data_IF_311848963719
#
_entry.id   IF_311848963719
#
_cell.length_a   1.000
_cell.length_b   1.000
_cell.length_c   1.000
_cell.angle_alpha   90.00
_cell.angle_beta   90.00
_cell.angle_gamma   90.00
#
_symmetry.space_group_name_H-M   'P 1'
#
loop_
_entity.id
_entity.type
_entity.pdbx_description
1 polymer ?
#
# COMPACT_ATOMS: atom_id res chain seq x y z
N UNK A 1 -37.89 -63.68 -34.72
CA UNK A 1 -37.04 -63.60 -33.00
C UNK A 1 -35.46 -62.66 -33.40
N UNK A 2 -35.72 -62.05 -32.45
CA UNK A 2 -34.90 -60.53 -32.57
C UNK A 2 -33.60 -60.97 -32.28
N UNK A 3 -32.86 -60.42 -32.64
CA UNK A 3 -30.96 -60.69 -31.99
C UNK A 3 -29.93 -59.08 -32.52
N UNK A 4 -30.50 -58.27 -32.01
CA UNK A 4 -29.58 -57.01 -32.59
C UNK A 4 -27.92 -57.42 -31.61
N UNK A 5 -27.14 -56.96 -31.99
CA UNK A 5 -25.60 -56.51 -31.19
C UNK A 5 -24.35 -55.90 -32.59
N UNK A 6 -24.51 -55.34 -33.13
CA UNK A 6 -23.61 -53.72 -32.61
C UNK A 6 -21.99 -53.75 -32.90
N UNK A 7 -21.71 -53.43 -33.80
CA UNK A 7 -19.91 -53.08 -34.23
C UNK A 7 -19.49 -52.19 -33.24
N UNK A 8 -18.41 -52.14 -32.41
CA UNK A 8 -18.01 -51.41 -31.90
C UNK A 8 -16.86 -50.77 -32.51
N UNK A 9 -16.73 -49.14 -32.75
CA UNK A 9 -15.92 -48.21 -33.66
C UNK A 9 -14.86 -47.97 -32.90
N UNK A 10 -14.12 -47.97 -32.98
CA UNK A 10 -12.37 -47.33 -32.74
C UNK A 10 -12.98 -45.99 -32.55
N UNK A 11 -12.78 -45.68 -31.87
CA UNK A 11 -12.91 -44.16 -31.05
C UNK A 11 -11.36 -43.78 -29.96
N UNK A 12 -10.44 -43.78 -30.66
CA UNK A 12 -9.17 -43.26 -30.00
C UNK A 12 -8.90 -41.47 -29.94
N UNK A 13 -10.09 -41.06 -29.10
CA UNK A 13 -9.70 -39.58 -28.59
C UNK A 13 -8.61 -39.30 -28.00
N UNK A 14 -7.42 -38.64 -28.34
CA UNK A 14 -6.72 -38.29 -27.56
C UNK A 14 -7.10 -36.85 -26.87
N UNK A 15 -7.12 -36.95 -26.00
CA UNK A 15 -7.72 -35.54 -24.80
C UNK A 15 -5.96 -34.97 -24.85
N UNK A 16 -6.09 -33.89 -25.36
CA UNK A 16 -4.95 -32.87 -25.21
C UNK A 16 -5.95 -31.99 -24.31
N UNK A 17 -5.87 -32.94 -22.87
CA UNK A 17 -6.57 -31.59 -21.83
C UNK A 17 -4.38 -30.48 -21.76
N UNK A 18 -5.03 -29.39 -22.52
CA UNK A 18 -4.51 -28.08 -22.08
C UNK A 18 -4.73 -28.27 -20.05
N UNK A 19 -3.41 -28.24 -19.76
CA UNK A 19 -3.97 -27.58 -18.27
C UNK A 19 -3.79 -26.29 -18.38
N UNK A 20 -5.02 -25.60 -18.72
CA UNK A 20 -5.61 -24.59 -18.38
C UNK A 20 -4.64 -23.74 -16.59
N UNK A 21 -3.75 -23.49 -16.72
CA UNK A 21 -2.79 -23.04 -15.10
C UNK A 21 -2.89 -21.72 -14.96
N UNK A 22 -4.75 -21.28 -15.18
CA UNK A 22 -4.78 -20.34 -14.66
C UNK A 22 -5.34 -20.23 -12.90
N UNK A 23 -5.47 -18.48 -12.51
CA UNK A 23 -5.98 -18.60 -11.21
C UNK A 23 -4.88 -19.39 -10.13
N UNK A 24 -3.47 -18.85 -10.31
CA UNK A 24 -2.57 -19.49 -9.47
C UNK A 24 -1.40 -18.40 -9.30
N UNK A 25 -0.84 -18.47 -8.05
CA UNK A 25 0.31 -18.06 -7.66
C UNK A 25 1.51 -18.68 -8.41
N UNK A 26 2.10 -17.75 -9.17
CA UNK A 26 3.80 -18.56 -9.34
C UNK A 26 4.78 -17.65 -9.04
N UNK A 27 5.92 -18.25 -8.63
CA UNK A 27 6.83 -17.83 -7.69
C UNK A 27 7.95 -17.47 -9.14
N UNK A 28 8.72 -16.75 -9.79
CA UNK A 28 9.45 -16.21 -10.74
C UNK A 28 10.57 -15.82 -10.04
N UNK A 29 10.86 -15.25 -8.77
CA UNK A 29 12.16 -15.23 -8.23
C UNK A 29 11.90 -15.55 -7.11
N UNK A 30 13.11 -15.62 -5.96
CA UNK A 30 12.53 -16.03 -4.71
C UNK A 30 12.16 -15.28 -3.92
N UNK A 31 11.04 -15.28 -3.53
CA UNK A 31 10.04 -14.11 -3.12
C UNK A 31 9.73 -13.13 -3.88
N UNK A 32 9.26 -13.35 -4.96
CA UNK A 32 8.40 -12.17 -6.34
C UNK A 32 7.72 -13.25 -6.80
N UNK A 33 6.50 -13.20 -6.76
CA UNK A 33 5.40 -13.73 -6.89
C UNK A 33 4.24 -13.01 -8.48
N UNK A 34 3.89 -13.68 -9.60
CA UNK A 34 2.84 -13.46 -10.52
C UNK A 34 1.65 -14.12 -10.14
N UNK A 35 0.59 -13.74 -10.28
CA UNK A 35 -0.44 -14.05 -10.31
C UNK A 35 -0.79 -14.17 -11.86
N UNK A 36 -1.31 -15.74 -12.14
CA UNK A 36 -1.01 -16.26 -13.56
C UNK A 36 -3.13 -16.15 -13.92
N UNK A 37 -3.64 -15.36 -15.17
CA UNK A 37 -5.15 -15.87 -15.32
C UNK A 37 -5.21 -17.03 -16.08
N UNK A 38 -6.63 -17.46 -16.45
CA UNK A 38 -7.21 -18.28 -17.26
C UNK A 38 -6.83 -18.59 -18.45
N UNK A 39 -6.78 -16.95 -19.26
CA UNK A 39 -6.34 -16.87 -20.07
C UNK A 39 -4.58 -16.54 -20.78
N UNK A 40 -3.78 -17.05 -19.74
CA UNK A 40 -2.44 -17.47 -19.56
C UNK A 40 -1.59 -15.74 -19.56
N UNK A 41 -2.70 -14.67 -18.87
CA UNK A 41 -1.56 -13.58 -19.08
C UNK A 41 -1.65 -13.78 -17.52
N UNK A 42 -1.35 -12.80 -16.68
CA UNK A 42 -0.86 -12.49 -15.50
C UNK A 42 -1.72 -10.95 -15.33
N UNK A 43 -2.42 -10.72 -13.64
CA UNK A 43 -2.87 -9.54 -13.30
C UNK A 43 -2.02 -8.32 -13.17
N UNK A 44 -2.07 -7.22 -13.54
CA UNK A 44 -0.95 -6.24 -12.85
C UNK A 44 -2.44 -4.98 -12.71
N UNK A 45 -2.00 -3.87 -11.62
CA UNK A 45 -2.61 -3.24 -11.31
C UNK A 45 -3.89 -4.05 -10.76
N UNK A 46 -4.20 -4.83 -9.60
CA UNK A 46 -5.60 -5.14 -9.65
C UNK A 46 -5.54 -6.30 -7.73
N UNK A 47 -6.35 -6.94 -7.82
CA UNK A 47 -6.93 -7.80 -6.89
C UNK A 47 -6.82 -8.64 -7.34
N UNK A 48 -6.17 -9.73 -6.86
CA UNK A 48 -6.62 -11.41 -6.62
C UNK A 48 -7.41 -12.15 -6.08
N UNK A 49 -8.17 -12.94 -6.69
CA UNK A 49 -9.27 -13.58 -5.48
C UNK A 49 -8.88 -13.85 -4.19
N UNK A 50 -8.07 -14.11 -3.71
CA UNK A 50 -7.64 -14.25 -2.28
C UNK A 50 -7.21 -12.90 -1.59
N UNK A 51 -7.08 -11.59 -2.35
CA UNK A 51 -7.32 -10.33 -2.01
C UNK A 51 -6.25 -9.72 -1.57
N UNK A 52 -5.17 -10.13 -2.12
CA UNK A 52 -3.61 -9.90 -2.64
C UNK A 52 -3.93 -8.52 -3.62
N UNK A 53 -3.28 -7.53 -3.48
CA UNK A 53 -3.04 -6.45 -4.65
C UNK A 53 -1.89 -6.51 -4.95
N UNK A 54 -2.24 -6.77 -6.39
CA UNK A 54 -0.94 -6.91 -7.68
C UNK A 54 -0.35 -5.66 -7.53
N UNK A 55 0.73 -5.22 -7.98
CA UNK A 55 0.83 -3.44 -8.60
C UNK A 55 1.21 -3.50 -10.16
N UNK A 56 1.20 -2.44 -10.82
CA UNK A 56 1.23 -2.40 -12.14
C UNK A 56 2.81 -2.79 -12.63
N UNK A 57 3.68 -3.23 -11.88
CA UNK A 57 4.37 -4.31 -12.45
C UNK A 57 4.12 -5.50 -13.02
N UNK A 58 2.65 -6.26 -12.38
CA UNK A 58 2.46 -7.43 -12.06
C UNK A 58 2.91 -8.49 -11.64
N UNK A 59 3.66 -7.72 -10.05
CA UNK A 59 4.52 -8.51 -9.45
C UNK A 59 4.17 -8.10 -7.75
N UNK A 60 4.27 -9.44 -7.24
CA UNK A 60 3.93 -9.07 -5.78
C UNK A 60 5.02 -9.76 -5.18
N UNK A 61 5.70 -8.93 -3.75
CA UNK A 61 5.91 -9.24 -2.89
C UNK A 61 5.94 -9.72 -1.53
N UNK A 62 6.63 -10.09 -0.50
CA UNK A 62 6.18 -10.44 0.97
C UNK A 62 6.62 -9.55 1.74
N UNK A 63 7.49 -8.35 1.50
CA UNK A 63 7.75 -7.98 1.61
C UNK A 63 8.46 -6.62 0.67
N UNK A 64 7.98 -5.16 1.20
CA UNK A 64 8.46 -3.93 0.44
C UNK A 64 10.28 -3.38 1.46
N UNK A 65 10.78 -2.52 0.52
CA UNK A 65 11.33 -1.59 1.03
C UNK A 65 11.34 -0.28 1.17
N UNK A 66 11.77 0.24 2.58
CA UNK A 66 11.24 1.73 2.69
C UNK A 66 12.95 1.97 3.30
N UNK A 67 13.67 2.77 2.83
CA UNK A 67 14.84 3.03 3.22
C UNK A 67 15.73 2.07 3.77
N UNK A 68 15.97 1.01 3.17
CA UNK A 68 16.93 -0.31 3.63
C UNK A 68 15.92 -0.92 4.83
N UNK A 69 14.83 -1.13 4.83
CA UNK A 69 14.16 -1.44 5.90
C UNK A 69 12.74 -2.43 4.83
N UNK A 70 13.15 -3.44 5.81
CA UNK A 70 12.04 -4.61 5.21
C UNK A 70 10.39 -3.88 6.00
N UNK A 71 9.51 -3.81 4.97
CA UNK A 71 8.63 -3.55 5.57
C UNK A 71 6.79 -4.79 5.02
N UNK A 72 6.79 -5.60 5.90
CA UNK A 72 5.80 -6.35 5.62
C UNK A 72 4.50 -5.98 4.65
N UNK A 73 4.00 -6.09 3.82
CA UNK A 73 3.15 -5.76 2.34
C UNK A 73 1.83 -6.24 3.34
N UNK A 74 0.58 -5.67 3.56
CA UNK A 74 -0.81 -5.96 4.08
C UNK A 74 -1.54 -6.48 3.14
N UNK A 75 -2.33 -7.26 3.95
CA UNK A 75 -3.19 -8.40 3.14
C UNK A 75 -4.66 -7.98 3.27
N UNK A 76 -5.00 -6.58 4.11
CA UNK A 76 -6.20 -6.06 4.15
C UNK A 76 -5.31 -4.56 4.64
N UNK A 77 -6.50 -3.84 4.69
CA UNK A 77 -6.96 -2.38 5.00
C UNK A 77 -6.57 -3.08 7.17
N UNK A 78 -5.72 -1.49 7.66
CA UNK A 78 -5.76 -2.32 9.07
C UNK A 78 -7.16 -1.44 10.06
N UNK A 79 -8.02 -2.01 10.23
CA UNK A 79 -9.14 -1.21 10.51
C UNK A 79 -8.49 -0.50 11.97
N UNK A 80 -8.96 1.28 12.11
CA UNK A 80 -8.81 2.05 12.72
C UNK A 80 -9.34 1.12 14.29
N UNK A 81 -10.44 0.59 14.67
CA UNK A 81 -10.37 0.24 15.53
C UNK A 81 -9.09 -0.92 16.70
N UNK A 82 -8.53 -1.01 15.78
CA UNK A 82 -7.28 -2.21 16.19
C UNK A 82 -6.50 -1.47 17.42
N UNK A 83 -6.26 -2.06 18.77
CA UNK A 83 -5.77 -1.20 19.56
C UNK A 83 -4.20 -0.93 19.98
N UNK A 84 -3.32 -1.86 18.73
CA UNK A 84 -2.20 -1.91 18.71
C UNK A 84 -1.68 -1.48 17.34
N UNK A 85 -2.39 -0.92 16.36
CA UNK A 85 -2.09 -0.62 14.74
C UNK A 85 -1.04 0.39 14.90
N UNK A 86 -0.37 1.06 16.26
CA UNK A 86 0.71 1.74 16.04
C UNK A 86 2.07 1.25 16.57
N UNK A 87 1.78 0.71 17.99
CA UNK A 87 2.96 0.06 18.94
C UNK A 87 3.52 -0.90 18.20
N UNK A 88 2.69 -1.45 17.45
CA UNK A 88 3.18 -2.87 16.74
C UNK A 88 4.53 -2.52 15.82
N UNK A 89 4.37 -1.20 15.36
CA UNK A 89 5.16 -0.81 14.30
C UNK A 89 6.54 -0.16 14.79
N UNK A 90 6.68 -0.15 16.15
CA UNK A 90 8.04 0.35 16.52
C UNK A 90 9.13 0.27 16.44
N UNK A 91 9.60 -0.89 16.12
CA UNK A 91 11.09 -1.99 15.67
C UNK A 91 10.81 -1.10 14.07
N UNK A 92 9.90 -1.57 13.25
CA UNK A 92 9.93 -0.56 11.54
C UNK A 92 10.74 0.35 12.23
N UNK A 93 9.76 1.53 12.59
CA UNK A 93 9.88 2.78 13.07
C UNK A 93 11.65 2.72 13.53
N UNK A 94 12.08 2.48 14.33
CA UNK A 94 13.30 2.15 14.85
C UNK A 94 14.64 2.57 13.96
N UNK A 95 14.10 1.15 13.28
CA UNK A 95 15.56 0.79 11.68
C UNK A 95 15.30 2.17 10.92
N UNK A 96 13.94 2.53 10.03
CA UNK A 96 14.28 3.67 9.64
C UNK A 96 14.53 4.76 10.13
N UNK A 97 14.45 5.29 11.42
CA UNK A 97 14.90 6.28 12.08
C UNK A 97 16.34 5.87 12.09
N UNK A 98 16.79 5.01 12.57
CA UNK A 98 18.50 4.74 12.21
C UNK A 98 19.01 5.21 11.14
N UNK A 99 18.32 4.74 10.00
CA UNK A 99 18.98 5.16 8.25
C UNK A 99 18.98 6.21 8.20
N UNK A 100 17.53 7.70 8.55
CA UNK A 100 17.75 8.64 8.71
C UNK A 100 18.80 9.18 9.44
N UNK A 101 19.05 8.83 10.51
CA UNK A 101 19.90 9.59 11.77
C UNK A 101 21.53 8.71 10.89
N UNK A 102 22.05 7.91 10.09
CA UNK A 102 23.40 7.59 9.23
C UNK A 102 22.77 9.19 7.75
N UNK A 103 21.78 9.00 7.43
CA UNK A 103 22.16 10.07 5.50
C UNK A 103 22.14 11.02 6.22
N UNK A 104 21.07 11.56 7.17
CA UNK A 104 20.51 13.24 7.52
C UNK A 104 21.24 13.66 8.59
N UNK A 105 21.52 12.68 10.05
CA UNK A 105 21.61 13.11 10.83
C UNK A 105 20.58 13.26 11.65
N UNK A 106 20.63 13.81 13.19
CA UNK A 106 19.73 14.36 13.77
C UNK A 106 18.58 15.27 13.29
N UNK A 107 18.21 15.32 12.40
CA UNK A 107 17.59 16.23 11.42
C UNK A 107 15.83 15.85 11.49
N UNK A 108 15.10 14.72 11.90
CA UNK A 108 14.56 14.25 11.81
C UNK A 108 14.06 12.77 12.98
N UNK A 109 13.08 12.97 13.08
CA UNK A 109 12.43 11.83 14.34
C UNK A 109 11.14 11.17 14.34
N UNK A 110 10.65 10.45 14.36
CA UNK A 110 9.64 9.46 14.60
C UNK A 110 9.27 10.04 16.10
N UNK A 111 7.70 10.16 16.38
CA UNK A 111 7.16 9.99 17.07
C UNK A 111 6.13 9.11 17.30
N UNK A 112 5.91 8.17 18.32
CA UNK A 112 4.82 6.98 18.41
C UNK A 112 4.17 7.29 20.19
N UNK A 113 2.96 7.11 19.47
CA UNK A 113 1.65 7.09 20.66
C UNK A 113 0.37 5.69 20.27
N UNK A 114 -0.19 5.66 21.27
CA UNK A 114 -1.14 4.35 21.06
C UNK A 114 -1.87 5.23 19.68
N UNK A 115 -2.41 6.30 19.97
CA UNK A 115 -3.17 7.09 18.76
C UNK A 115 -3.04 7.55 17.57
N UNK A 116 -1.34 8.32 17.62
CA UNK A 116 -0.61 8.67 16.55
C UNK A 116 0.74 8.06 16.23
N UNK A 117 0.82 8.36 15.02
CA UNK A 117 2.41 8.24 14.72
C UNK A 117 2.51 9.84 13.97
N UNK A 118 3.78 10.87 14.90
CA UNK A 118 3.81 12.07 13.95
C UNK A 118 5.33 12.00 13.35
N UNK A 119 5.88 12.33 12.37
CA UNK A 119 7.41 12.59 11.60
C UNK A 119 7.69 14.19 11.78
N UNK A 120 8.63 14.56 12.78
CA UNK A 120 9.07 15.54 13.33
C UNK A 120 10.34 15.87 12.25
N UNK A 121 10.74 17.10 12.16
CA UNK A 121 11.36 17.81 11.60
C UNK A 121 12.36 18.02 13.14
N UNK A 122 13.32 17.99 13.52
CA UNK A 122 14.28 18.07 14.90
C UNK A 122 15.48 19.17 14.72
N UNK A 123 15.49 20.39 15.92
CA UNK A 123 16.41 21.45 16.17
C UNK A 123 16.56 21.19 17.63
N UNK A 124 17.64 20.09 17.97
CA UNK A 124 18.02 20.05 18.89
C UNK A 124 16.75 18.97 19.85
N UNK A 125 16.13 19.66 20.47
CA UNK A 125 15.22 18.89 21.66
C UNK A 125 13.86 19.74 20.84
N UNK A 126 13.86 20.38 20.44
CA UNK A 126 12.73 20.80 19.51
C UNK A 126 12.07 20.27 18.41
N UNK A 127 10.40 19.70 18.51
CA UNK A 127 10.16 18.63 17.38
C UNK A 127 9.26 19.88 16.51
N UNK A 128 9.18 20.41 15.24
CA UNK A 128 8.27 20.27 14.91
C UNK A 128 7.34 19.32 13.48
N UNK A 129 6.48 19.13 13.69
CA UNK A 129 5.75 18.37 13.27
C UNK A 129 5.10 18.42 11.78
N UNK A 130 6.10 17.46 10.80
CA UNK A 130 5.98 17.90 9.21
C UNK A 130 4.83 17.00 8.66
N UNK A 131 4.20 15.66 9.35
CA UNK A 131 3.07 15.13 9.00
C UNK A 131 2.82 14.20 10.10
N UNK A 132 1.27 14.01 10.00
CA UNK A 132 1.29 12.67 11.29
C UNK A 132 -0.45 12.03 11.02
N UNK A 133 -0.37 10.60 11.65
CA UNK A 133 -1.21 9.92 11.13
C UNK A 133 -1.78 9.66 12.45
N UNK A 134 -3.27 10.23 12.98
CA UNK A 134 -3.75 9.85 13.80
C UNK A 134 -5.13 8.59 13.55
N UNK A 135 -4.62 8.12 14.22
CA UNK A 135 -6.25 7.14 14.43
C UNK A 135 -7.15 7.15 15.38
N UNK A 136 -8.51 7.60 14.37
CA UNK A 136 -9.73 8.19 15.09
C UNK A 136 -10.40 6.53 15.21
N UNK A 137 -10.26 6.04 16.36
CA UNK A 137 -11.35 4.56 16.68
C UNK A 137 -12.28 4.64 17.04
N UNK A 138 -13.04 6.06 17.21
CA UNK A 138 -14.11 5.77 17.42
C UNK A 138 -15.02 6.82 15.86
N UNK A 139 -14.04 7.03 15.28
CA UNK A 139 -14.72 7.75 13.72
C UNK A 139 -14.56 6.76 12.58
N UNK A 140 -13.89 5.45 12.82
CA UNK A 140 -13.49 4.83 11.93
C UNK A 140 -13.01 5.19 11.23
N UNK A 141 -11.87 5.63 10.94
CA UNK A 141 -10.71 6.62 10.32
C UNK A 141 -9.81 6.81 10.27
N UNK A 142 -8.66 7.03 9.73
CA UNK A 142 -7.13 7.81 10.33
C UNK A 142 -7.25 9.32 9.58
N UNK A 143 -6.85 9.90 10.58
CA UNK A 143 -6.62 11.16 9.83
C UNK A 143 -5.28 11.24 9.33
N UNK A 144 -4.69 11.58 8.05
CA UNK A 144 -3.57 12.35 7.84
C UNK A 144 -3.35 13.77 7.89
N UNK A 145 -2.42 14.43 8.88
CA UNK A 145 -1.85 15.67 8.63
C UNK A 145 -0.90 15.94 8.16
N UNK A 146 -0.51 16.96 6.97
CA UNK A 146 0.61 17.30 6.25
C UNK A 146 0.86 18.95 6.08
N UNK A 147 2.25 19.21 5.98
CA UNK A 147 2.35 20.38 6.47
C UNK A 147 3.76 20.48 5.57
N UNK A 148 4.42 19.61 5.28
CA UNK A 148 5.59 19.86 4.56
C UNK A 148 5.67 19.57 2.59
N UNK A 149 6.35 20.21 2.06
CA UNK A 149 6.49 19.57 1.05
C UNK A 149 7.05 18.24 0.67
N UNK A 150 7.08 17.46 -0.22
CA UNK A 150 7.60 16.48 -0.71
C UNK A 150 8.29 16.41 -2.09
N UNK A 151 9.47 15.32 -2.00
CA UNK A 151 9.70 14.93 -3.65
C UNK A 151 9.59 13.35 -3.56
N UNK A 152 9.11 12.86 -4.24
CA UNK A 152 9.34 11.55 -4.96
C UNK A 152 10.39 11.09 -5.40
N UNK A 153 10.85 11.75 -6.51
CA UNK A 153 12.22 11.17 -6.95
C UNK A 153 13.46 11.43 -6.34
N UNK A 154 14.53 10.26 -5.71
CA UNK A 154 15.43 10.88 -5.14
C UNK A 154 16.70 11.15 -6.34
N UNK A 155 16.64 11.52 -7.56
CA UNK A 155 17.40 12.14 -8.08
C UNK A 155 18.91 11.48 -7.39
N UNK A 156 20.42 12.08 -8.05
CA UNK A 156 21.38 11.59 -7.67
C UNK A 156 21.74 11.44 -6.02
N UNK A 157 21.48 12.54 -5.43
CA UNK A 157 22.13 12.59 -3.99
C UNK A 157 20.16 13.27 -3.73
N UNK A 158 20.12 11.86 -2.86
CA UNK A 158 18.59 12.10 -2.19
C UNK A 158 18.26 13.57 -1.38
N UNK A 159 17.04 14.21 -1.72
CA UNK A 159 17.33 15.88 -0.69
C UNK A 159 16.19 15.17 0.41
N UNK A 160 16.65 15.74 1.33
CA UNK A 160 15.46 15.95 2.67
C UNK A 160 13.85 15.61 2.65
N UNK A 161 13.08 15.87 1.86
CA UNK A 161 12.08 16.07 1.36
C UNK A 161 11.78 14.27 -0.02
N UNK A 162 12.41 13.96 -0.18
CA UNK A 162 12.49 12.65 -0.43
C UNK A 162 12.57 11.64 0.29
N UNK A 163 13.33 11.54 1.32
CA UNK A 163 13.17 11.22 2.71
C UNK A 163 12.11 11.22 3.97
N UNK A 164 11.63 12.25 3.41
CA UNK A 164 10.26 12.62 4.36
C UNK A 164 9.14 12.34 3.33
N UNK A 165 9.14 12.18 2.17
CA UNK A 165 7.95 11.00 0.95
C UNK A 165 8.29 9.51 1.55
N UNK A 166 9.00 9.02 1.51
CA UNK A 166 9.55 7.72 2.14
C UNK A 166 8.97 7.25 3.38
N UNK A 167 9.28 8.33 4.45
CA UNK A 167 8.36 7.98 5.02
C UNK A 167 6.67 7.78 5.73
N UNK A 168 6.60 9.30 4.76
CA UNK A 168 5.09 9.19 4.57
C UNK A 168 4.32 7.67 3.61
N UNK A 169 5.51 7.45 2.75
CA UNK A 169 5.40 5.68 1.81
C UNK A 169 5.05 4.94 2.96
N UNK A 170 5.96 4.57 4.24
CA UNK A 170 6.21 4.08 5.15
C UNK A 170 4.55 3.95 6.36
N UNK A 171 4.09 5.05 6.48
CA UNK A 171 2.78 5.35 7.46
C UNK A 171 1.83 4.46 6.51
N UNK A 172 1.65 5.24 5.53
CA UNK A 172 0.37 4.74 4.61
C UNK A 172 0.64 3.07 4.35
N UNK A 173 1.68 2.64 3.97
CA UNK A 173 2.29 1.38 4.11
C UNK A 173 1.49 0.51 5.09
N UNK A 174 1.79 1.01 6.24
CA UNK A 174 0.71 0.46 7.83
C UNK A 174 -0.19 0.50 7.59
N UNK A 175 -0.99 1.31 6.84
CA UNK A 175 -2.83 0.94 7.26
C UNK A 175 -3.46 0.38 5.90
N UNK A 176 -3.02 0.33 4.80
CA UNK A 176 -3.37 -0.06 3.21
C UNK A 176 -2.90 -1.14 2.83
N UNK A 177 -3.36 -1.56 2.45
CA UNK A 177 -2.70 -3.02 1.14
C UNK A 177 -2.12 -2.26 -0.05
N UNK A 178 -2.61 -1.40 -0.61
CA UNK A 178 -2.07 -0.10 -1.75
C UNK A 178 -1.47 0.82 -0.83
N UNK A 179 -0.42 0.36 -0.26
CA UNK A 179 -0.27 1.41 0.68
C UNK A 179 0.98 2.58 -0.19
N UNK A 180 1.57 2.13 -1.40
CA UNK A 180 2.51 2.80 -2.06
C UNK A 180 1.11 3.87 -3.17
N UNK A 181 -0.01 3.08 -3.87
CA UNK A 181 -0.67 3.90 -4.42
C UNK A 181 -1.20 4.76 -3.61
N UNK A 182 -1.64 4.61 -2.27
CA UNK A 182 -2.10 5.27 -1.57
C UNK A 182 -1.30 7.08 -1.55
N UNK A 183 0.12 6.69 -0.90
CA UNK A 183 1.30 7.67 -0.50
C UNK A 183 0.85 8.62 -2.02
N UNK A 184 1.31 7.73 -3.23
CA UNK A 184 1.03 8.81 -4.35
C UNK A 184 0.19 9.27 -4.46
N UNK A 185 -1.04 9.01 -4.20
CA UNK A 185 -2.64 10.08 -4.44
C UNK A 185 -2.29 11.42 -3.29
N UNK A 186 -2.37 10.67 -1.70
CA UNK A 186 -1.57 11.83 -1.24
C UNK A 186 -0.35 13.01 -1.96
N UNK A 187 0.60 12.67 -2.09
CA UNK A 187 1.10 13.18 -2.72
C UNK A 187 1.06 14.05 -3.60
N UNK A 188 0.39 13.62 -4.64
CA UNK A 188 0.12 14.35 -6.21
C UNK A 188 -1.13 15.31 -5.72
N UNK A 189 -2.00 14.99 -4.92
CA UNK A 189 -2.64 15.93 -4.40
C UNK A 189 -2.04 17.27 -3.20
N UNK A 190 -1.37 17.00 -2.78
CA UNK A 190 -0.54 17.84 -1.81
C UNK A 190 0.38 18.48 -2.78
N UNK A 191 1.42 18.10 -3.71
CA UNK A 191 2.01 19.33 -4.67
C UNK A 191 1.59 19.58 -5.53
N UNK A 192 0.09 19.93 -5.78
CA UNK A 192 -1.42 20.41 -6.56
C UNK A 192 -1.45 19.73 -7.85
N UNK A 193 -0.61 18.45 -8.24
CA UNK A 193 -1.31 17.76 -9.62
C UNK A 193 -2.59 17.06 -9.59
N UNK A 194 -2.87 16.55 -8.06
CA UNK A 194 -3.89 15.89 -7.93
C UNK A 194 -4.32 14.69 -8.92
N UNK A 195 -3.82 13.78 -9.84
CA UNK A 195 -4.01 12.88 -10.67
C UNK A 195 -5.30 12.25 -10.46
N UNK A 196 -5.01 11.71 -9.17
CA UNK A 196 -5.98 10.71 -8.46
C UNK A 196 -7.26 11.18 -8.24
N UNK A 197 -7.42 12.62 -8.40
CA UNK A 197 -8.82 13.41 -8.27
C UNK A 197 -9.21 13.44 -6.88
N UNK A 198 -8.65 13.28 -5.69
CA UNK A 198 -9.24 13.79 -4.30
C UNK A 198 -9.99 14.58 -4.39
N UNK A 199 -11.13 14.64 -3.91
CA UNK A 199 -11.81 15.77 -3.41
C UNK A 199 -11.84 16.55 -2.40
N UNK A 200 -12.23 18.03 -2.05
CA UNK A 200 -12.19 18.54 -1.02
C UNK A 200 -13.99 18.03 -0.42
N UNK A 201 -13.98 17.56 0.74
CA UNK A 201 -14.88 17.01 1.84
C UNK A 201 -15.67 16.14 1.09
N UNK A 202 -15.25 15.74 -0.18
CA UNK A 202 -15.63 13.90 -0.64
C UNK A 202 -14.88 13.07 -1.08
N UNK A 203 -15.42 11.66 -0.51
CA UNK A 203 -14.19 10.33 -0.69
C UNK A 203 -14.34 10.07 -2.09
N UNK A 204 -12.98 9.72 -2.54
CA UNK A 204 -12.19 8.84 -3.75
C UNK A 204 -11.83 8.03 -3.07
N UNK A 205 -12.25 7.02 -3.90
CA UNK A 205 -11.58 5.66 -4.09
C UNK A 205 -10.06 5.64 -4.68
N UNK A 206 -9.12 5.02 -3.64
CA UNK A 206 -7.91 4.97 -3.36
C UNK A 206 -7.13 3.49 -3.49
N UNK A 207 -7.18 2.46 -4.40
CA UNK A 207 -6.84 1.23 -4.10
C UNK A 207 -8.26 0.56 -3.39
N UNK A 208 -7.35 0.33 -2.04
CA UNK A 208 -8.30 -0.08 -0.65
C UNK A 208 -8.56 0.64 0.00
N UNK A 209 -8.29 1.93 -0.24
CA UNK A 209 -8.98 2.95 0.77
C UNK A 209 -9.87 4.38 0.00
N UNK A 210 -11.10 4.71 0.59
CA UNK A 210 -11.63 6.56 0.34
C UNK A 210 -11.06 7.08 1.22
N UNK A 211 -10.53 7.99 -0.11
CA UNK A 211 -9.68 9.47 0.58
C UNK A 211 -10.73 10.75 0.51
N UNK A 212 -10.27 11.52 1.43
CA UNK A 212 -11.06 13.12 1.46
C UNK A 212 -10.03 13.84 1.97
N UNK A 213 -10.19 15.15 1.63
CA UNK A 213 -9.13 16.41 1.12
C UNK A 213 -9.56 17.23 2.30
N UNK A 214 -8.94 17.75 3.40
CA UNK A 214 -9.47 19.31 3.37
C UNK A 214 -8.14 20.63 3.76
N UNK A 215 -8.37 21.13 3.09
CA UNK A 215 -7.38 22.54 3.21
C UNK A 215 -7.76 23.21 5.19
N UNK A 216 -6.29 23.32 5.54
CA UNK A 216 -5.85 23.80 6.90
C UNK A 216 -4.46 25.14 6.38
N UNK A 217 -4.70 25.78 7.62
CA UNK A 217 -3.31 26.87 7.49
C UNK A 217 -1.93 26.63 7.25
N UNK A 218 -1.42 26.61 6.04
CA UNK A 218 -0.47 25.37 6.05
C UNK A 218 -0.46 23.64 6.19
N UNK A 219 -1.28 23.46 6.52
CA UNK A 219 -2.04 21.83 5.94
C UNK A 219 -2.76 21.54 5.20
N UNK A 220 -2.37 20.12 4.86
CA UNK A 220 -3.34 19.31 4.24
C UNK A 220 -3.99 18.50 5.35
N UNK A 221 -5.10 18.51 5.18
CA UNK A 221 -5.80 17.11 6.44
C UNK A 221 -6.15 16.42 4.98
N UNK A 222 -6.37 14.88 5.44
CA UNK A 222 -6.95 13.77 4.44
C UNK A 222 -7.55 12.60 5.59
N UNK A 223 -8.67 12.40 5.43
CA UNK A 223 -9.31 11.62 6.12
C UNK A 223 -9.83 9.86 5.06
N UNK A 224 -9.17 9.13 6.10
CA UNK A 224 -8.53 7.50 5.16
C UNK A 224 -9.60 6.91 5.55
N UNK A 225 -10.47 5.77 5.09
CA UNK A 225 -11.05 4.47 5.53
C UNK A 225 -11.29 3.38 4.53
N UNK A 226 -11.00 2.54 5.33
CA UNK A 226 -11.33 1.04 4.70
C UNK A 226 -12.47 1.42 3.42
N UNK A 227 -12.15 1.05 2.32
CA UNK A 227 -13.10 0.51 1.08
C UNK A 227 -13.69 -0.43 1.19
N UNK A 228 -14.98 -0.48 1.32
CA UNK A 228 -15.66 -1.95 1.25
C UNK A 228 -15.77 -2.42 0.13
N UNK A 229 -14.33 -3.45 -0.30
CA UNK A 229 -14.84 -3.94 -1.77
C UNK A 229 -16.03 -5.15 -2.11
N UNK A 230 -16.79 -5.51 -0.91
CA UNK A 230 -17.92 -6.61 -0.93
C UNK A 230 -19.06 -6.30 -2.16
N UNK A 231 -18.93 -4.97 -2.55
CA UNK A 231 -20.33 -4.75 -4.03
C UNK A 231 -19.81 -4.45 -5.13
N UNK A 232 -19.46 -5.90 -5.88
CA UNK A 232 -19.17 -6.02 -7.15
C UNK A 232 -20.08 -7.12 -7.95
#
# INVERSE_FOLDING_TARGET
MRGRILAAALCLTGLLSFAAYGDQWVEIEDGVWEYRLDDGTYLADGFTPDGYFIDGSGRWTENAVVLETEVPNRNSFLPPTDENAFLDYADILNDVQRVLYWDLGDIRRFRISDDRISFCAADGDELTELFTLYQNRNGGNYQLVLKTGLTREAGKKPSVSWYDYECLRLLLRRISRTGDQLAEAVYYSWEGDNRYGIKMYQQTAVGDALVSYEPSDGAGIYWIEERNLQAS
#
